data_IF_379828630630
#
_entry.id   IF_379828630630
#
_cell.length_a   1.000
_cell.length_b   1.000
_cell.length_c   1.000
_cell.angle_alpha   90.00
_cell.angle_beta   90.00
_cell.angle_gamma   90.00
#
_symmetry.space_group_name_H-M   'P 1'
#
loop_
_entity.id
_entity.type
_entity.pdbx_description
1 polymer ?
#
# COMPACT_ATOMS: atom_id res chain seq x y z
N UNK A 1 10.42 -6.11 5.60
CA UNK A 1 10.45 -7.41 5.52
C UNK A 1 9.81 -7.83 4.10
N UNK A 2 10.11 -9.11 3.40
CA UNK A 2 9.17 -9.10 3.00
C UNK A 2 7.67 -9.58 3.02
N UNK A 3 6.47 -9.32 2.42
CA UNK A 3 5.17 -8.80 2.34
C UNK A 3 5.26 -10.11 1.00
N UNK A 4 5.32 -10.11 0.22
CA UNK A 4 4.86 -11.28 -0.68
C UNK A 4 5.60 -11.89 -1.16
N UNK A 5 6.31 -13.57 -0.78
CA UNK A 5 6.83 -14.25 -1.58
C UNK A 5 6.95 -14.74 -2.55
N UNK A 6 6.02 -14.90 -3.45
CA UNK A 6 6.10 -15.53 -4.82
C UNK A 6 6.82 -14.35 -6.12
N UNK A 7 6.45 -13.29 -5.31
CA UNK A 7 6.84 -11.75 -6.33
C UNK A 7 7.75 -10.95 -5.68
N UNK A 8 8.45 -11.26 -4.38
CA UNK A 8 9.42 -10.59 -3.67
C UNK A 8 9.41 -9.18 -3.06
N UNK A 9 8.17 -8.82 -2.69
CA UNK A 9 7.93 -7.54 -2.59
C UNK A 9 7.63 -7.17 -1.09
N UNK A 10 8.34 -6.15 -1.06
CA UNK A 10 8.53 -5.48 0.75
C UNK A 10 7.57 -4.54 1.04
N UNK A 11 7.34 -4.22 2.31
CA UNK A 11 6.29 -3.43 3.04
C UNK A 11 6.86 -1.80 2.54
N UNK A 12 8.39 -1.82 2.06
CA UNK A 12 8.82 -0.32 1.55
C UNK A 12 7.68 0.16 0.09
N UNK A 13 7.97 -1.56 -0.84
CA UNK A 13 7.50 -1.31 -2.05
C UNK A 13 5.58 -0.94 -1.93
N UNK A 14 5.40 -1.78 -1.17
CA UNK A 14 4.03 -1.10 -1.13
C UNK A 14 3.32 0.47 -0.64
N UNK A 15 4.25 0.51 0.39
CA UNK A 15 3.74 1.86 0.80
C UNK A 15 4.53 2.90 -0.36
N UNK A 16 5.37 3.10 -0.91
CA UNK A 16 5.98 3.62 -1.94
C UNK A 16 4.83 3.98 -3.22
N UNK A 17 3.93 2.46 -3.68
CA UNK A 17 3.26 2.71 -4.74
C UNK A 17 1.72 3.06 -3.81
N UNK A 18 1.46 3.40 -2.58
CA UNK A 18 0.72 4.35 -1.70
C UNK A 18 1.04 5.76 -1.96
N UNK A 19 2.41 6.27 -1.69
CA UNK A 19 2.92 7.43 -1.91
C UNK A 19 2.64 8.12 -3.69
N UNK A 20 2.85 7.18 -4.29
CA UNK A 20 2.88 7.39 -5.72
C UNK A 20 0.90 7.89 -6.21
N UNK A 21 0.31 7.32 -5.47
CA UNK A 21 -1.17 7.60 -5.50
C UNK A 21 -1.78 6.31 -5.72
N UNK A 22 -1.10 5.51 -5.70
CA UNK A 22 -2.36 3.58 -5.59
C UNK A 22 -3.14 3.77 -4.43
N UNK A 23 -4.02 3.17 -4.39
CA UNK A 23 -5.18 3.74 -3.34
C UNK A 23 -5.60 2.33 -3.10
N UNK A 24 -5.38 1.15 -3.69
CA UNK A 24 -6.01 -0.07 -3.08
C UNK A 24 -5.37 -0.87 -4.02
N UNK A 25 -5.96 -2.36 -3.10
CA UNK A 25 -4.84 -3.64 -3.38
C UNK A 25 -4.68 -4.04 -4.95
N UNK A 26 -5.97 -3.32 -5.74
CA UNK A 26 -5.88 -3.69 -7.40
C UNK A 26 -4.97 -2.72 -7.77
N UNK A 27 -5.44 -1.48 -7.62
CA UNK A 27 -4.18 -1.07 -8.30
C UNK A 27 -2.46 -1.73 -7.92
N UNK A 28 -2.24 -1.62 -6.59
CA UNK A 28 -1.04 -1.55 -6.72
C UNK A 28 -0.72 -3.57 -7.16
N UNK A 29 -1.19 -4.44 -7.13
CA UNK A 29 -0.98 -5.82 -7.45
C UNK A 29 -0.77 -5.63 -8.93
N UNK A 30 -1.56 -4.69 -9.66
CA UNK A 30 -1.30 -4.35 -10.86
C UNK A 30 0.17 -4.25 -11.19
N UNK A 31 0.59 -3.04 -10.37
CA UNK A 31 1.89 -2.35 -10.53
C UNK A 31 3.10 -3.02 -10.06
N UNK A 32 2.87 -3.58 -9.01
CA UNK A 32 3.95 -4.70 -8.19
C UNK A 32 3.38 -6.64 -8.38
N UNK A 33 2.77 -6.61 -8.96
CA UNK A 33 2.25 -8.22 -8.98
C UNK A 33 1.69 -8.39 -7.34
N UNK A 34 1.57 -7.80 -6.12
CA UNK A 34 1.24 -8.37 -4.82
C UNK A 34 0.10 -9.09 -5.17
N UNK A 35 -0.24 -10.10 -4.36
CA UNK A 35 -1.19 -10.89 -4.20
C UNK A 35 -1.57 -11.47 -5.71
N UNK A 36 -1.15 -11.67 -6.47
CA UNK A 36 -1.74 -12.59 -8.32
C UNK A 36 -1.01 -13.73 -7.97
N UNK A 37 -0.17 -14.27 -7.29
CA UNK A 37 0.33 -15.48 -7.86
C UNK A 37 -0.44 -16.76 -6.24
N UNK A 38 -0.28 -16.69 -5.79
CA UNK A 38 -0.91 -17.47 -4.01
C UNK A 38 -2.03 -17.11 -3.07
N UNK A 39 -2.30 -15.38 -3.57
CA UNK A 39 -2.95 -15.13 -2.89
C UNK A 39 -3.08 -14.72 -1.05
N UNK A 40 -1.94 -15.81 -0.67
CA UNK A 40 -1.45 -15.61 1.08
C UNK A 40 -1.29 -14.57 2.23
N UNK A 41 -0.38 -13.43 1.12
CA UNK A 41 -0.27 -12.19 1.49
C UNK A 41 -1.50 -10.60 1.34
N UNK A 42 -2.59 -11.21 0.70
CA UNK A 42 -3.06 -10.28 0.13
C UNK A 42 -3.99 -8.77 1.38
N UNK A 43 -4.44 -9.76 2.61
CA UNK A 43 -5.11 -9.90 3.86
C UNK A 43 -3.52 -8.91 4.45
N UNK A 44 -2.25 -9.21 4.59
CA UNK A 44 -1.45 -8.29 5.39
C UNK A 44 -0.94 -7.54 4.51
N UNK A 45 -0.84 -7.36 2.58
CA UNK A 45 -0.70 -6.01 2.03
C UNK A 45 -1.81 -4.93 2.22
N UNK A 46 -2.99 -5.51 2.28
CA UNK A 46 -3.93 -4.13 2.57
C UNK A 46 -4.09 -3.41 4.07
N UNK A 47 -3.64 -4.49 4.63
CA UNK A 47 -3.35 -3.92 6.46
C UNK A 47 -2.33 -2.60 6.24
N UNK A 48 -1.50 -2.97 5.45
CA UNK A 48 -0.34 -1.75 4.98
C UNK A 48 -1.00 -0.86 4.36
N UNK A 49 -1.13 -1.22 3.22
CA UNK A 49 -2.23 0.04 1.95
C UNK A 49 -2.82 0.90 2.78
N UNK A 50 -3.94 0.39 4.21
CA UNK A 50 -4.61 1.45 4.67
C UNK A 50 -4.17 2.20 6.33
N UNK A 51 -2.85 1.55 6.52
CA UNK A 51 -2.00 2.01 7.62
C UNK A 51 -1.58 3.45 6.44
N UNK A 52 -0.83 3.02 5.56
CA UNK A 52 -0.23 4.26 4.76
C UNK A 52 -0.67 5.09 3.72
N UNK A 53 -2.63 4.64 3.27
CA UNK A 53 -3.20 5.64 3.17
C UNK A 53 -3.80 6.63 4.29
N UNK A 54 -4.03 5.97 6.07
CA UNK A 54 -4.02 7.01 6.86
C UNK A 54 -3.29 7.90 7.01
N UNK A 55 -1.70 7.86 6.57
CA UNK A 55 -0.45 8.47 6.45
C UNK A 55 -0.64 9.53 5.83
N UNK A 56 -1.04 8.99 4.28
CA UNK A 56 -0.82 10.02 3.39
C UNK A 56 -2.40 11.56 3.01
N UNK A 57 -3.56 11.09 4.13
CA UNK A 57 -4.72 11.87 4.43
C UNK A 57 -3.78 12.95 4.45
N UNK A 58 -4.19 14.24 3.47
CA UNK A 58 -4.33 15.45 4.27
C UNK A 58 -4.60 16.26 5.58
N UNK A 59 -3.81 16.66 6.33
CA UNK A 59 -4.44 16.84 7.59
C UNK A 59 -4.81 18.05 7.17
N UNK A 60 -6.10 18.18 7.53
CA UNK A 60 -7.31 18.74 7.61
C UNK A 60 -7.24 19.59 8.62
N UNK A 61 -6.14 19.79 9.52
CA UNK A 61 -5.93 20.17 10.94
C UNK A 61 -5.28 21.38 9.95
N UNK A 62 -4.11 21.11 8.94
CA UNK A 62 -3.26 22.13 8.90
C UNK A 62 -4.03 23.29 7.69
N UNK A 63 -5.43 23.33 7.08
CA UNK A 63 -6.15 24.20 6.39
C UNK A 63 -6.71 24.91 7.22
N UNK A 64 -6.65 24.88 7.78
CA UNK A 64 -7.74 26.02 9.15
C UNK A 64 -7.02 26.83 9.81
N UNK A 65 -5.45 26.56 9.58
CA UNK A 65 -4.66 27.35 10.92
C UNK A 65 -4.17 28.47 10.24
N UNK A 66 -4.45 28.99 9.08
CA UNK A 66 -3.52 29.77 8.28
C UNK A 66 -4.69 30.96 7.82
#
# INVERSE_FOLDING_TARGET
>A
MYVCLCHAIRTAEISDAVVAGHRDLASIAEELGVATSCGACASHAQAIIDSALAKVAPDEAQYYAA
#
